data_IF_173507444898
#
_entry.id   IF_173507444898
#
_cell.length_a   1.000
_cell.length_b   1.000
_cell.length_c   1.000
_cell.angle_alpha   90.00
_cell.angle_beta   90.00
_cell.angle_gamma   90.00
#
_symmetry.space_group_name_H-M   'P 1'
#
loop_
_entity.id
_entity.type
_entity.pdbx_description
1 polymer ?
#
# COMPACT_ATOMS: atom_id res chain seq x y z
N UNK A 1 23.46 -9.50 -20.63
CA UNK A 1 24.01 -10.03 -19.42
C UNK A 1 24.48 -9.15 -19.10
N UNK A 2 24.21 -8.71 -17.27
CA UNK A 2 24.64 -7.58 -16.73
C UNK A 2 25.09 -7.90 -15.51
N UNK A 3 26.34 -7.66 -14.87
CA UNK A 3 27.40 -8.01 -14.05
C UNK A 3 27.12 -6.71 -13.45
N UNK A 4 26.77 -7.22 -11.86
CA UNK A 4 27.24 -5.70 -11.02
C UNK A 4 28.59 -5.99 -9.66
N UNK A 5 29.19 -5.57 -10.25
CA UNK A 5 30.41 -6.14 -9.38
C UNK A 5 30.56 -5.59 -8.05
N UNK A 6 30.59 -6.11 -6.52
CA UNK A 6 31.38 -5.09 -5.47
C UNK A 6 29.57 -4.64 -4.70
N UNK A 7 28.89 -5.51 -5.39
CA UNK A 7 27.25 -4.94 -4.68
C UNK A 7 27.41 -5.17 -3.19
N UNK A 8 26.79 -4.72 -2.23
CA UNK A 8 26.51 -4.91 -0.96
C UNK A 8 24.84 -5.81 -0.84
N UNK A 9 24.73 -6.94 -0.27
CA UNK A 9 24.03 -8.18 0.11
C UNK A 9 23.39 -7.19 1.67
N UNK A 10 22.20 -6.51 1.48
CA UNK A 10 21.34 -5.99 2.62
C UNK A 10 21.16 -6.54 3.65
N UNK A 11 21.02 -7.76 3.95
CA UNK A 11 20.67 -8.29 5.30
C UNK A 11 22.17 -8.83 6.13
N UNK A 12 23.04 -9.29 5.29
CA UNK A 12 24.38 -10.07 5.74
C UNK A 12 25.76 -8.81 5.55
N UNK A 13 25.31 -7.73 4.54
CA UNK A 13 26.13 -6.91 4.41
C UNK A 13 27.56 -7.38 3.54
N UNK A 14 27.43 -8.70 2.96
CA UNK A 14 28.67 -9.78 2.28
C UNK A 14 28.34 -8.37 0.72
N UNK A 15 29.74 -8.30 0.22
CA UNK A 15 30.10 -7.59 -1.07
C UNK A 15 29.94 -9.06 -1.68
N UNK A 16 29.67 -8.82 -3.20
CA UNK A 16 29.65 -10.11 -3.91
C UNK A 16 29.36 -8.83 -5.08
N UNK A 17 29.47 -10.42 -6.11
CA UNK A 17 29.28 -10.09 -7.59
C UNK A 17 28.02 -10.63 -7.92
N UNK A 18 27.53 -10.09 -8.48
CA UNK A 18 26.04 -10.60 -9.06
C UNK A 18 25.81 -10.67 -10.35
N UNK A 19 25.42 -11.63 -11.06
CA UNK A 19 24.83 -11.50 -12.77
C UNK A 19 23.58 -11.95 -12.76
N UNK A 20 23.14 -10.85 -13.34
CA UNK A 20 21.64 -10.68 -13.58
C UNK A 20 21.87 -10.92 -15.43
N UNK A 21 20.96 -12.30 -15.55
CA UNK A 21 20.71 -12.89 -16.74
C UNK A 21 20.35 -12.03 -18.00
N UNK A 22 20.56 -11.51 -19.05
CA UNK A 22 19.89 -10.84 -20.23
C UNK A 22 18.34 -11.00 -19.63
N UNK A 23 17.32 -10.25 -19.87
CA UNK A 23 16.17 -10.44 -19.45
C UNK A 23 15.33 -11.25 -20.64
N UNK A 24 14.04 -11.79 -20.05
CA UNK A 24 12.71 -11.89 -20.78
C UNK A 24 12.39 -10.68 -21.16
N UNK A 25 11.70 -10.75 -22.42
CA UNK A 25 11.36 -9.78 -23.06
C UNK A 25 10.35 -8.91 -22.13
N UNK A 26 9.77 -8.99 -20.75
CA UNK A 26 9.25 -8.15 -20.50
C UNK A 26 9.74 -7.14 -19.07
N UNK A 27 11.13 -7.10 -19.54
CA UNK A 27 11.93 -5.83 -18.82
C UNK A 27 12.86 -5.43 -19.65
N UNK A 28 12.43 -5.25 -21.00
CA UNK A 28 13.36 -4.41 -22.17
C UNK A 28 12.90 -2.60 -21.95
N UNK A 29 13.86 -2.00 -21.45
CA UNK A 29 13.30 -0.68 -22.01
C UNK A 29 12.73 -0.65 -22.89
N UNK A 30 11.63 0.70 -23.12
CA UNK A 30 10.70 1.18 -24.06
C UNK A 30 11.42 1.26 -25.83
N UNK A 31 13.09 2.00 -25.51
CA UNK A 31 13.47 2.12 -26.33
C UNK A 31 14.08 0.61 -26.90
N UNK A 32 14.24 -0.09 -26.38
CA UNK A 32 14.78 -1.43 -26.85
C UNK A 32 16.60 -2.15 -26.30
N UNK A 33 16.82 -1.12 -25.59
CA UNK A 33 18.21 -0.89 -24.98
C UNK A 33 18.06 -2.16 -24.34
N UNK A 34 19.23 -3.48 -24.51
CA UNK A 34 20.10 -4.27 -23.20
C UNK A 34 20.79 -4.07 -22.81
N UNK A 35 20.75 -3.97 -21.25
CA UNK A 35 21.87 -3.33 -20.49
C UNK A 35 23.07 -4.62 -20.64
N UNK A 36 23.78 -4.85 -21.11
CA UNK A 36 24.70 -5.49 -20.90
C UNK A 36 26.11 -5.16 -20.13
N UNK A 37 26.64 -5.67 -20.15
CA UNK A 37 28.23 -5.67 -18.94
C UNK A 37 28.50 -5.69 -17.84
N UNK A 38 30.12 -5.42 -17.47
CA UNK A 38 30.23 -5.28 -15.92
C UNK A 38 29.75 -3.48 -15.47
N UNK A 39 28.87 -3.44 -14.57
CA UNK A 39 28.68 -2.12 -13.57
C UNK A 39 29.76 -2.42 -12.17
N UNK A 40 30.28 -1.05 -11.86
CA UNK A 40 30.93 -1.24 -10.63
C UNK A 40 29.81 -0.89 -9.67
N UNK A 41 29.04 -1.95 -9.01
CA UNK A 41 28.70 -1.39 -8.34
C UNK A 41 28.97 -1.35 -6.61
N UNK A 42 30.20 -0.64 -6.36
CA UNK A 42 30.55 -0.37 -5.46
C UNK A 42 29.66 1.32 -4.60
N UNK A 43 28.91 0.75 -3.81
CA UNK A 43 28.09 1.29 -2.56
C UNK A 43 26.60 1.71 -2.69
N UNK A 44 26.48 0.14 -3.82
CA UNK A 44 25.32 0.10 -3.91
C UNK A 44 24.33 -0.95 -3.28
N UNK A 45 23.61 -1.05 -2.36
CA UNK A 45 22.73 -2.77 -1.83
C UNK A 45 21.60 -3.14 -2.36
N UNK A 46 22.14 -4.28 -3.01
CA UNK A 46 20.62 -5.32 -3.41
C UNK A 46 19.86 -5.79 -2.24
N UNK A 47 18.65 -5.23 -1.98
CA UNK A 47 17.60 -5.58 -1.08
C UNK A 47 16.02 -6.17 -2.22
N UNK A 48 15.67 -7.11 -1.06
CA UNK A 48 14.36 -7.41 -1.96
C UNK A 48 13.46 -6.22 -2.66
N UNK A 49 12.40 -5.94 -3.94
CA UNK A 49 11.97 -4.91 -4.21
C UNK A 49 11.18 -4.99 -2.89
N UNK A 50 10.61 -3.31 -2.86
CA UNK A 50 9.91 -2.68 -1.91
C UNK A 50 8.10 -3.20 -2.21
N UNK A 51 7.42 -3.54 -1.11
CA UNK A 51 5.87 -3.83 -1.51
C UNK A 51 5.37 -2.86 -0.43
N UNK A 52 3.93 -1.91 -1.15
CA UNK A 52 3.11 -1.47 -0.53
C UNK A 52 1.86 -2.04 -0.44
N UNK A 53 1.42 -1.76 1.01
CA UNK A 53 0.15 -2.36 1.32
C UNK A 53 -0.80 -1.68 0.75
N UNK A 54 -1.08 -0.38 1.01
CA UNK A 54 -1.73 0.68 0.50
C UNK A 54 -1.56 1.89 -0.49
N UNK A 55 -2.09 1.54 -1.58
CA UNK A 55 -2.30 2.19 -2.75
C UNK A 55 -3.61 2.83 -3.37
N UNK A 56 -3.91 3.83 -4.01
CA UNK A 56 -4.84 4.21 -4.09
C UNK A 56 -4.71 4.59 -5.96
N UNK A 57 -5.04 3.48 -6.77
CA UNK A 57 -4.92 3.52 -8.34
C UNK A 57 -6.11 3.77 -8.61
N UNK A 58 -6.72 4.93 -9.40
CA UNK A 58 -7.80 5.54 -10.15
C UNK A 58 -8.61 4.73 -10.96
N UNK A 59 -8.00 3.41 -11.42
CA UNK A 59 -8.23 2.40 -12.62
C UNK A 59 -9.33 1.63 -11.99
N UNK A 60 -10.89 1.36 -11.91
CA UNK A 60 -11.40 2.18 -13.29
C UNK A 60 -11.85 3.33 -12.61
N UNK A 61 -12.44 4.20 -13.84
CA UNK A 61 -13.80 5.49 -13.53
C UNK A 61 -12.87 6.70 -12.84
N UNK A 62 -11.33 6.61 -12.66
CA UNK A 62 -10.79 8.04 -12.67
C UNK A 62 -9.46 8.12 -12.84
N UNK A 63 -9.46 7.34 -14.17
CA UNK A 63 -8.13 7.52 -15.00
C UNK A 63 -7.44 8.28 -15.55
N UNK A 64 -8.49 9.94 -15.13
CA UNK A 64 -7.80 10.58 -15.18
C UNK A 64 -6.98 11.69 -13.87
N UNK A 65 -7.16 10.66 -12.77
CA UNK A 65 -6.11 11.25 -12.09
C UNK A 65 -4.69 10.14 -11.91
N UNK A 66 -4.82 9.17 -12.37
CA UNK A 66 -4.14 7.90 -12.31
C UNK A 66 -4.68 6.62 -13.18
N UNK A 67 -3.90 5.93 -14.03
CA UNK A 67 -3.94 4.55 -14.58
C UNK A 67 -3.35 3.50 -13.89
N UNK A 68 -3.60 2.51 -14.15
CA UNK A 68 -3.06 1.19 -13.53
C UNK A 68 -1.73 1.15 -13.98
N UNK A 69 -1.10 1.66 -15.52
CA UNK A 69 -0.02 1.96 -16.24
C UNK A 69 0.62 3.10 -15.17
N UNK A 70 0.59 4.06 -15.67
CA UNK A 70 1.05 5.40 -14.54
C UNK A 70 1.41 5.18 -13.04
N UNK A 71 0.56 4.57 -12.14
CA UNK A 71 0.63 4.01 -11.20
C UNK A 71 1.46 3.08 -10.71
N UNK A 72 1.19 2.05 -11.64
CA UNK A 72 2.65 0.69 -11.48
C UNK A 72 3.85 1.50 -12.05
N UNK A 73 4.04 2.45 -12.94
CA UNK A 73 5.20 2.87 -13.07
C UNK A 73 5.48 3.51 -12.39
N UNK A 74 5.25 4.76 -11.59
CA UNK A 74 5.27 5.35 -10.32
C UNK A 74 5.73 4.58 -9.21
N UNK A 75 5.43 2.84 -8.66
CA UNK A 75 5.37 2.41 -8.05
C UNK A 75 7.50 1.70 -8.45
N UNK A 76 7.69 1.02 -9.64
CA UNK A 76 8.45 0.70 -10.18
C UNK A 76 9.60 1.62 -10.43
N UNK A 77 8.88 3.03 -10.43
CA UNK A 77 10.72 4.13 -10.33
C UNK A 77 10.67 4.44 -8.71
N UNK A 78 10.06 3.95 -7.27
CA UNK A 78 10.01 3.76 -6.37
C UNK A 78 10.74 3.08 -5.56
N UNK A 79 11.31 1.67 -6.65
CA UNK A 79 11.44 0.53 -6.17
C UNK A 79 10.94 -0.37 -5.95
N UNK A 80 9.03 -0.42 -5.90
CA UNK A 80 8.36 -1.26 -5.85
C UNK A 80 8.32 -2.44 -6.60
N UNK A 81 7.71 -3.65 -6.25
CA UNK A 81 7.55 -4.34 -7.13
C UNK A 81 6.18 -5.28 -6.52
N UNK A 82 5.62 -4.91 -5.31
CA UNK A 82 3.84 -5.21 -5.04
C UNK A 82 3.53 -4.25 -4.40
N UNK A 83 2.16 -4.18 -5.01
CA UNK A 83 1.33 -3.35 -4.33
C UNK A 83 0.20 -4.07 -4.21
N UNK A 84 -0.69 -3.34 -3.22
CA UNK A 84 -2.34 -3.53 -2.59
C UNK A 84 -2.66 -2.55 -2.89
N UNK A 85 -3.85 -2.61 -4.01
CA UNK A 85 -4.80 -1.50 -4.67
C UNK A 85 -5.89 -1.53 -3.84
N UNK A 86 -6.36 -0.78 -3.10
CA UNK A 86 -7.17 -0.09 -2.04
C UNK A 86 -8.84 -0.05 -2.54
N UNK A 87 -10.12 -0.45 -2.21
CA UNK A 87 -11.09 -0.72 -3.06
C UNK A 87 -11.95 0.04 -3.47
N UNK A 88 -11.06 1.53 -3.26
CA UNK A 88 -12.17 3.26 -3.21
C UNK A 88 -12.40 3.37 -5.04
N UNK A 89 -12.22 2.58 -6.02
CA UNK A 89 -12.37 2.62 -7.48
C UNK A 89 -13.77 3.31 -7.75
N UNK A 90 -14.04 3.55 -8.75
CA UNK A 90 -15.21 4.00 -8.94
C UNK A 90 -15.65 3.12 -10.52
N UNK A 91 -16.51 1.72 -10.72
CA UNK A 91 -17.46 1.07 -9.95
C UNK A 91 -16.15 1.00 -8.50
N UNK A 92 -16.93 0.83 -7.10
CA UNK A 92 -16.24 0.13 -5.99
C UNK A 92 -16.16 -1.64 -6.16
N UNK A 93 -14.67 -2.01 -5.77
CA UNK A 93 -14.17 -3.37 -5.67
C UNK A 93 -15.10 -4.30 -4.58
N UNK A 94 -16.68 -4.23 -4.71
CA UNK A 94 -17.28 -5.28 -3.84
C UNK A 94 -17.92 -6.70 -4.81
N UNK A 95 -17.15 -7.07 -5.53
CA UNK A 95 -17.08 -8.54 -6.61
C UNK A 95 -18.57 -8.35 -7.18
N UNK A 96 -19.50 -7.28 -7.06
CA UNK A 96 -21.21 -7.36 -7.37
C UNK A 96 -20.75 -7.28 -8.92
N UNK A 97 -21.41 -7.85 -9.99
CA UNK A 97 -21.88 -6.75 -11.13
C UNK A 97 -22.05 -5.82 -11.25
N UNK A 98 -21.11 -4.93 -12.37
CA UNK A 98 -20.96 -3.47 -12.90
C UNK A 98 -22.51 -3.35 -13.60
N UNK A 99 -23.16 -1.89 -13.20
CA UNK A 99 -24.55 -1.75 -13.58
C UNK A 99 -24.47 -0.55 -14.83
N UNK A 100 -24.68 -1.27 -16.11
CA UNK A 100 -24.44 -0.08 -17.00
C UNK A 100 -25.23 1.23 -17.26
N UNK A 101 -24.37 2.36 -17.59
CA UNK A 101 -24.60 3.69 -17.64
C UNK A 101 -24.24 4.34 -15.75
N UNK A 102 -23.49 3.25 -14.74
CA UNK A 102 -22.62 3.64 -13.77
C UNK A 102 -22.02 4.27 -13.94
N UNK A 103 -21.16 5.42 -13.41
CA UNK A 103 -19.99 6.40 -13.49
C UNK A 103 -18.35 4.97 -13.10
N UNK A 104 -17.55 5.07 -14.33
CA UNK A 104 -16.75 4.13 -14.45
C UNK A 104 -17.52 2.77 -15.29
N UNK A 105 -18.90 1.99 -15.21
CA UNK A 105 -19.25 0.74 -15.39
C UNK A 105 -18.80 0.82 -17.69
N UNK A 106 -18.50 1.93 -18.19
CA UNK A 106 -18.14 1.51 -19.88
C UNK A 106 -17.11 0.53 -19.78
N UNK A 107 -16.01 0.95 -19.26
CA UNK A 107 -14.19 0.36 -18.82
C UNK A 107 -14.57 -1.00 -18.81
N UNK A 108 -15.05 -1.53 -17.51
CA UNK A 108 -15.69 -2.63 -17.05
C UNK A 108 -16.18 -3.88 -18.03
N UNK A 109 -17.43 -3.18 -18.46
CA UNK A 109 -18.24 -3.97 -19.35
C UNK A 109 -17.44 -3.65 -20.78
N UNK A 110 -17.06 -2.71 -21.28
CA UNK A 110 -16.15 -3.12 -22.30
C UNK A 110 -15.43 -3.52 -22.82
N UNK A 111 -14.89 -4.05 -22.27
CA UNK A 111 -13.37 -5.17 -21.50
C UNK A 111 -14.00 -6.03 -21.44
N UNK A 112 -15.64 -6.36 -21.15
CA UNK A 112 -16.23 -7.81 -21.40
C UNK A 112 -15.85 -8.36 -19.86
N UNK A 113 -15.82 -7.94 -18.75
CA UNK A 113 -15.42 -8.08 -17.25
C UNK A 113 -17.12 -7.96 -16.81
N UNK A 114 -17.50 -8.14 -15.55
CA UNK A 114 -18.60 -8.34 -14.99
C UNK A 114 -18.67 -8.01 -14.16
N UNK A 115 -17.43 -7.69 -13.16
CA UNK A 115 -17.11 -6.80 -12.45
C UNK A 115 -15.75 -6.07 -11.67
N UNK A 116 -15.50 -5.15 -11.59
CA UNK A 116 -14.30 -4.18 -10.96
C UNK A 116 -13.15 -5.36 -10.63
N UNK A 117 -13.17 -6.49 -9.70
CA UNK A 117 -12.41 -7.31 -9.35
C UNK A 117 -11.86 -7.97 -11.15
N UNK A 118 -12.85 -8.69 -11.52
CA UNK A 118 -12.57 -9.08 -13.06
C UNK A 118 -11.81 -8.76 -13.86
N UNK A 119 -12.42 -7.42 -13.89
CA UNK A 119 -11.24 -6.04 -14.79
C UNK A 119 -9.66 -6.15 -14.46
N UNK A 120 -9.79 -6.12 -12.92
CA UNK A 120 -8.51 -5.67 -12.85
C UNK A 120 -7.40 -6.85 -13.07
N UNK A 121 -8.19 -8.57 -12.54
CA UNK A 121 -7.38 -9.40 -12.42
C UNK A 121 -7.07 -9.97 -13.82
N UNK A 122 -7.36 -9.23 -14.99
CA UNK A 122 -7.17 -9.40 -16.46
C UNK A 122 -6.84 -7.98 -16.89
N UNK A 123 -6.32 -7.08 -16.14
CA UNK A 123 -6.02 -5.91 -16.75
C UNK A 123 -5.13 -5.74 -18.17
N UNK A 124 -3.98 -6.58 -17.76
CA UNK A 124 -2.91 -6.73 -18.57
C UNK A 124 -3.66 -7.31 -19.74
N UNK A 125 -4.26 -8.21 -20.12
CA UNK A 125 -4.75 -8.98 -21.33
C UNK A 125 -5.76 -7.96 -21.87
N UNK A 126 -6.62 -7.66 -21.09
CA UNK A 126 -7.59 -6.49 -21.61
C UNK A 126 -6.89 -5.38 -22.62
N UNK A 127 -5.91 -4.62 -21.90
CA UNK A 127 -4.99 -3.59 -23.01
C UNK A 127 -4.00 -3.90 -23.65
N UNK A 128 -3.78 -5.04 -23.54
CA UNK A 128 -3.07 -5.57 -24.24
C UNK A 128 -1.38 -4.95 -24.24
N UNK A 129 -1.06 -4.99 -22.32
CA UNK A 129 -0.08 -4.43 -22.25
C UNK A 129 0.86 -5.52 -20.41
N UNK A 130 1.78 -4.96 -20.50
CA UNK A 130 2.60 -5.75 -19.42
C UNK A 130 3.49 -4.73 -18.34
N UNK A 131 2.64 -4.87 -16.84
CA UNK A 131 2.92 -3.86 -15.54
C UNK A 131 4.05 -4.30 -15.46
N UNK A 132 4.98 -3.35 -14.83
CA UNK A 132 6.21 -3.15 -14.23
C UNK A 132 6.07 -3.94 -12.37
N UNK A 133 5.33 -4.05 -12.45
CA UNK A 133 4.93 -4.29 -10.59
C UNK A 133 3.80 -5.36 -10.68
N UNK A 134 3.96 -6.07 -9.76
CA UNK A 134 2.62 -7.11 -9.69
C UNK A 134 1.85 -6.41 -8.04
N UNK A 135 0.82 -6.69 -8.49
CA UNK A 135 -0.36 -5.98 -7.78
C UNK A 135 -1.62 -7.42 -7.23
N UNK A 136 -1.86 -6.90 -6.03
CA UNK A 136 -2.82 -7.55 -4.96
C UNK A 136 -4.19 -6.46 -5.04
N UNK A 137 -5.29 -7.33 -4.55
CA UNK A 137 -6.74 -6.52 -4.85
C UNK A 137 -7.51 -6.37 -2.90
N UNK A 138 -8.08 -5.35 -2.85
CA UNK A 138 -8.96 -5.32 -1.68
C UNK A 138 -10.08 -5.53 -2.20
N UNK A 139 -10.95 -6.29 -1.33
CA UNK A 139 -12.28 -6.21 -1.57
C UNK A 139 -12.70 -4.70 -0.61
N UNK A 140 -14.23 -4.72 -0.88
CA UNK A 140 -14.86 -3.47 -0.29
C UNK A 140 -15.36 -4.52 0.71
N UNK A 141 -14.83 -3.68 2.13
CA UNK A 141 -15.95 -4.14 3.68
C UNK A 141 -17.75 -4.14 3.60
N UNK A 142 -18.03 -2.97 2.66
CA UNK A 142 -19.77 -3.25 2.44
C UNK A 142 -19.96 -2.61 0.52
N UNK A 143 -21.10 -3.03 0.19
CA UNK A 143 -21.76 -3.00 -0.75
C UNK A 143 -21.57 -1.47 -1.50
N UNK A 144 -20.72 -1.04 -2.53
CA UNK A 144 -20.68 0.29 -2.90
C UNK A 144 -19.80 0.80 -2.11
N UNK A 145 -18.67 0.54 -1.03
CA UNK A 145 -18.33 1.71 -0.50
C UNK A 145 -18.82 2.32 0.70
N UNK A 146 -20.28 1.73 0.92
CA UNK A 146 -21.63 3.12 1.23
C UNK A 146 -21.35 2.72 3.19
N UNK A 147 -20.94 1.99 4.10
CA UNK A 147 -21.22 1.99 5.08
C UNK A 147 -22.64 1.16 5.49
N UNK A 148 -23.32 0.90 4.73
CA UNK A 148 -24.96 0.23 4.98
C UNK A 148 -24.85 -0.91 4.87
N UNK A 149 -24.40 -1.66 4.03
CA UNK A 149 -24.76 -3.14 4.21
C UNK A 149 -23.52 -3.98 3.80
N UNK A 150 -22.68 -5.03 4.60
CA UNK A 150 -21.51 -5.70 4.32
C UNK A 150 -21.46 -6.29 3.20
N UNK A 151 -20.26 -6.72 2.87
CA UNK A 151 -20.10 -6.99 1.10
C UNK A 151 -20.71 -8.56 1.63
N UNK A 152 -21.41 -9.37 0.34
CA UNK A 152 -21.30 -10.67 0.70
C UNK A 152 -20.14 -11.31 -0.10
N UNK A 153 -19.29 -12.24 0.76
CA UNK A 153 -18.94 -13.21 0.53
C UNK A 153 -19.11 -13.98 -1.00
N UNK A 154 -19.89 -14.33 -1.32
CA UNK A 154 -20.73 -15.19 -2.18
C UNK A 154 -20.47 -14.44 -3.50
N UNK A 155 -20.16 -12.86 -3.32
CA UNK A 155 -19.79 -12.25 -4.83
C UNK A 155 -18.40 -12.27 -5.20
N UNK A 156 -17.23 -12.06 -3.94
CA UNK A 156 -16.03 -11.60 -4.09
C UNK A 156 -15.29 -13.18 -3.94
N UNK A 157 -15.67 -13.99 -2.99
CA UNK A 157 -14.78 -15.06 -2.98
C UNK A 157 -14.04 -15.79 -3.98
N UNK A 158 -14.77 -16.24 -5.16
CA UNK A 158 -13.91 -16.50 -6.35
C UNK A 158 -12.78 -15.91 -6.77
N UNK A 159 -12.43 -14.57 -6.48
CA UNK A 159 -11.47 -13.78 -6.61
C UNK A 159 -10.31 -14.25 -5.72
N UNK A 160 -10.10 -14.99 -4.34
CA UNK A 160 -9.30 -15.58 -3.61
C UNK A 160 -8.35 -16.65 -4.35
N UNK A 161 -7.04 -16.43 -3.85
CA UNK A 161 -6.34 -17.56 -4.12
C UNK A 161 -6.90 -18.77 -3.66
N UNK A 162 -6.80 -20.28 -4.26
CA UNK A 162 -7.51 -20.98 -3.75
C UNK A 162 -8.68 -21.24 -3.66
N UNK A 163 -9.95 -20.38 -4.15
CA UNK A 163 -11.09 -20.42 -4.62
C UNK A 163 -11.18 -20.43 -6.66
N UNK A 164 -10.88 -22.11 -6.96
CA UNK A 164 -10.66 -22.46 -8.26
C UNK A 164 -12.24 -22.43 -9.12
N UNK A 165 -12.65 -21.84 -9.53
CA UNK A 165 -13.90 -21.57 -10.51
C UNK A 165 -14.06 -22.85 -11.67
N UNK A 166 -12.66 -22.93 -12.27
CA UNK A 166 -12.41 -23.22 -13.72
C UNK A 166 -11.88 -24.91 -13.80
N UNK A 167 -10.98 -25.32 -12.27
CA UNK A 167 -10.65 -25.97 -12.33
C UNK A 167 -8.95 -25.85 -12.47
N UNK A 168 -8.48 -24.70 -12.60
CA UNK A 168 -7.27 -23.86 -12.65
C UNK A 168 -6.55 -23.87 -11.23
N UNK A 169 -5.53 -24.72 -11.18
CA UNK A 169 -4.55 -24.19 -10.08
C UNK A 169 -4.55 -22.83 -9.04
N UNK A 170 -4.87 -22.71 -7.93
CA UNK A 170 -5.35 -21.46 -7.19
C UNK A 170 -3.93 -20.01 -7.37
N UNK A 171 -2.39 -21.03 -7.72
CA UNK A 171 -1.53 -19.39 -8.15
C UNK A 171 -1.77 -19.42 -9.40
N UNK A 172 -2.67 -19.34 -10.04
CA UNK A 172 -3.02 -18.93 -11.33
C UNK A 172 -3.49 -17.69 -11.47
N UNK A 173 -3.83 -16.90 -10.55
CA UNK A 173 -4.68 -16.02 -10.02
C UNK A 173 -3.65 -14.62 -9.95
N UNK A 174 -3.51 -14.12 -11.20
CA UNK A 174 -2.42 -13.61 -11.12
C UNK A 174 -1.98 -11.62 -10.30
N UNK A 175 -3.91 -11.67 -10.21
CA UNK A 175 -3.74 -10.28 -9.11
C UNK A 175 -5.00 -11.03 -7.98
N UNK A 176 -4.73 -11.83 -6.60
CA UNK A 176 -5.74 -12.32 -6.10
C UNK A 176 -6.43 -10.99 -5.32
N UNK A 177 -7.42 -11.08 -4.66
CA UNK A 177 -7.95 -10.64 -3.42
C UNK A 177 -7.33 -10.84 -2.37
N UNK A 178 -6.22 -10.21 -1.61
CA UNK A 178 -6.24 -10.70 -0.19
C UNK A 178 -6.49 -9.91 1.09
N UNK A 179 -7.21 -9.07 0.88
CA UNK A 179 -7.69 -8.16 2.02
C UNK A 179 -8.89 -7.73 1.59
N UNK A 180 -10.21 -7.42 3.25
CA UNK A 180 -11.08 -6.71 2.80
C UNK A 180 -10.89 -4.81 3.59
N UNK A 181 -11.26 -4.05 2.68
CA UNK A 181 -11.35 -2.63 3.42
C UNK A 181 -12.59 -1.95 3.05
N UNK A 182 -12.69 -0.95 3.76
CA UNK A 182 -13.48 0.54 3.26
C UNK A 182 -12.78 1.62 2.89
N UNK A 183 -11.27 1.71 2.98
CA UNK A 183 -10.82 2.49 2.67
C UNK A 183 -11.08 3.88 1.95
N UNK A 184 -11.02 4.91 2.61
CA UNK A 184 -11.38 6.13 3.05
C UNK A 184 -12.77 6.61 3.91
N UNK A 185 -13.15 5.67 4.06
CA UNK A 185 -13.98 5.68 5.45
C UNK A 185 -13.53 3.98 6.37
N UNK A 186 -13.76 4.72 7.88
CA UNK A 186 -13.72 3.42 8.97
C UNK A 186 -14.98 2.49 8.45
N UNK A 187 -14.98 0.90 9.01
CA UNK A 187 -16.11 0.09 8.67
C UNK A 187 -16.80 0.75 9.66
N UNK A 188 -18.56 1.14 8.92
CA UNK A 188 -19.22 1.48 10.60
C UNK A 188 -19.81 0.62 11.44
N UNK A 189 -19.75 1.30 12.87
CA UNK A 189 -20.15 0.06 14.13
C UNK A 189 -21.34 -0.94 13.67
N UNK A 190 -22.36 -0.36 13.03
CA UNK A 190 -23.30 -1.24 12.47
C UNK A 190 -22.92 -2.51 11.68
N UNK A 191 -21.74 -2.26 11.26
CA UNK A 191 -21.60 -3.76 10.49
C UNK A 191 -20.22 -4.21 10.55
N UNK A 192 -19.51 -4.04 11.62
CA UNK A 192 -18.58 -4.40 11.90
C UNK A 192 -17.66 -5.86 12.18
N UNK A 193 -19.19 -6.15 13.01
CA UNK A 193 -19.16 -7.81 13.46
C UNK A 193 -19.45 -8.43 12.20
N UNK A 194 -20.40 -8.24 11.11
CA UNK A 194 -20.77 -8.91 10.08
C UNK A 194 -19.20 -9.00 9.20
N UNK A 195 -18.80 -7.67 9.34
CA UNK A 195 -17.38 -7.66 8.17
C UNK A 195 -16.54 -8.56 8.77
N UNK A 196 -16.00 -8.11 10.06
CA UNK A 196 -15.28 -9.43 10.61
C UNK A 196 -15.63 -11.02 11.07
N UNK A 197 -16.65 -11.75 10.83
CA UNK A 197 -17.19 -12.54 10.39
C UNK A 197 -16.72 -13.24 8.94
N UNK A 198 -16.90 -12.46 7.97
CA UNK A 198 -16.94 -12.61 6.89
C UNK A 198 -15.20 -12.64 6.17
N UNK A 199 -14.65 -11.45 7.04
CA UNK A 199 -12.99 -11.85 6.83
C UNK A 199 -12.24 -13.28 7.51
N UNK A 200 -12.95 -13.47 8.73
CA UNK A 200 -12.57 -14.99 9.10
C UNK A 200 -12.74 -16.12 8.61
N UNK A 201 -13.98 -15.98 7.62
CA UNK A 201 -14.95 -16.81 7.08
C UNK A 201 -14.06 -16.96 5.68
N UNK A 202 -13.26 -15.86 5.47
CA UNK A 202 -12.52 -15.81 3.99
C UNK A 202 -10.80 -15.92 4.23
N UNK A 203 -10.65 -16.82 5.66
CA UNK A 203 -9.18 -16.45 5.90
C UNK A 203 -8.32 -15.53 5.72
N UNK A 204 -9.63 -14.09 5.68
CA UNK A 204 -8.03 -12.96 5.19
C UNK A 204 -8.50 -11.93 6.41
N UNK A 205 -7.59 -10.61 6.45
CA UNK A 205 -7.60 -9.54 7.86
C UNK A 205 -8.09 -8.04 6.84
N UNK A 206 -8.67 -7.63 8.20
CA UNK A 206 -9.18 -6.58 7.83
C UNK A 206 -8.15 -5.23 7.38
N UNK A 207 -8.25 -4.12 7.00
CA UNK A 207 -7.69 -3.18 6.84
C UNK A 207 -8.54 -1.73 7.07
N UNK A 208 -8.06 -1.12 8.10
CA UNK A 208 -8.93 -0.61 8.64
C UNK A 208 -8.82 1.35 9.01
N UNK A 209 -9.60 1.48 7.83
CA UNK A 209 -8.98 2.99 7.74
C UNK A 209 -9.77 3.74 9.27
N UNK A 210 -8.18 4.40 9.92
CA UNK A 210 -8.27 4.74 10.91
C UNK A 210 -8.89 6.28 11.36
N UNK A 211 -10.11 6.08 10.98
CA UNK A 211 -10.85 7.51 11.58
C UNK A 211 -11.88 7.98 11.46
N UNK A 212 -12.47 8.56 12.41
CA UNK A 212 -14.03 8.45 12.91
C UNK A 212 -14.41 9.62 11.67
N UNK A 213 -15.81 9.30 11.27
CA UNK A 213 -16.43 10.53 10.21
C UNK A 213 -17.45 11.79 10.82
N UNK A 214 -16.01 12.30 11.83
CA UNK A 214 -15.97 13.93 12.24
C UNK A 214 -15.71 14.80 11.09
N UNK A 215 -16.63 15.94 11.56
CA UNK A 215 -16.03 16.48 10.37
C UNK A 215 -14.87 17.96 10.30
N UNK A 216 -13.90 17.96 9.52
CA UNK A 216 -13.06 19.12 9.54
C UNK A 216 -12.20 18.68 8.33
N UNK A 217 -11.61 19.84 8.13
CA UNK A 217 -10.41 19.99 7.17
C UNK A 217 -9.19 19.77 6.97
N UNK A 218 -8.57 20.02 8.13
CA UNK A 218 -7.45 19.88 8.71
C UNK A 218 -7.08 19.40 10.29
N UNK A 219 -5.93 18.93 10.91
CA UNK A 219 -5.38 19.02 12.30
C UNK A 219 -6.11 20.14 13.40
N UNK A 220 -7.13 19.50 13.92
CA UNK A 220 -7.28 20.74 15.35
C UNK A 220 -6.25 21.15 16.10
N UNK A 221 -6.09 22.75 15.78
CA UNK A 221 -5.10 23.28 16.24
C UNK A 221 -5.11 24.79 16.02
N UNK A 222 -3.41 25.16 16.37
CA UNK A 222 -3.47 26.80 15.84
C UNK A 222 -3.21 26.74 14.15
N UNK A 223 -3.01 26.09 13.72
CA UNK A 223 -3.34 25.63 12.00
C UNK A 223 -4.50 26.30 11.12
N UNK A 224 -5.82 25.09 11.67
CA UNK A 224 -6.88 25.23 11.38
C UNK A 224 -7.45 26.79 11.75
N UNK A 225 -7.20 26.98 12.75
CA UNK A 225 -7.62 28.78 13.25
C UNK A 225 -7.13 29.47 12.24
N UNK A 226 -5.89 29.28 12.34
CA UNK A 226 -5.13 30.20 11.09
C UNK A 226 -5.40 30.57 9.86
N UNK A 227 -5.85 29.27 9.48
CA UNK A 227 -6.55 28.90 7.95
C UNK A 227 -8.14 29.61 7.88
N UNK A 228 -8.29 29.35 9.04
CA UNK A 228 -9.77 29.53 9.14
C UNK A 228 -10.85 28.75 8.87
N UNK A 229 -10.52 27.03 8.88
CA UNK A 229 -10.94 25.85 9.00
C UNK A 229 -12.00 24.98 9.97
N UNK A 230 -12.41 24.57 9.61
CA UNK A 230 -12.55 23.36 10.90
C UNK A 230 -11.68 22.29 11.31
N UNK A 231 -11.24 21.92 12.31
CA UNK A 231 -10.09 21.05 12.32
C UNK A 231 -10.79 19.31 12.84
N UNK A 232 -10.40 18.77 12.41
CA UNK A 232 -10.31 17.07 12.63
C UNK A 232 -9.56 16.92 14.48
N UNK A 233 -10.19 16.51 15.39
CA UNK A 233 -9.72 15.91 16.38
C UNK A 233 -8.67 15.04 16.38
N UNK A 234 -7.80 15.08 17.33
CA UNK A 234 -6.80 13.43 17.23
C UNK A 234 -7.60 12.68 17.79
N UNK A 235 -8.66 12.47 18.69
CA UNK A 235 -9.49 11.69 19.17
C UNK A 235 -10.20 10.97 18.06
N UNK A 236 -10.35 11.41 16.99
CA UNK A 236 -11.01 10.90 15.60
C UNK A 236 -10.74 9.44 15.48
N UNK A 237 -9.41 9.18 14.92
CA UNK A 237 -8.33 8.19 14.99
C UNK A 237 -8.63 7.25 16.10
N UNK A 238 -8.48 7.34 17.41
CA UNK A 238 -8.36 6.62 18.76
C UNK A 238 -9.70 5.66 18.43
N UNK A 239 -10.57 6.76 18.43
CA UNK A 239 -12.10 6.13 18.61
C UNK A 239 -11.99 4.92 17.61
N UNK A 240 -11.46 5.15 16.49
CA UNK A 240 -11.60 3.52 15.59
C UNK A 240 -10.34 2.71 16.22
N UNK A 241 -9.03 3.27 16.29
CA UNK A 241 -8.11 1.94 17.09
C UNK A 241 -8.37 1.00 18.42
N UNK A 242 -9.12 2.10 18.71
CA UNK A 242 -9.72 1.91 20.35
C UNK A 242 -10.64 0.39 20.27
N UNK A 243 -11.92 0.46 19.51
CA UNK A 243 -12.98 0.15 18.85
C UNK A 243 -12.69 -1.47 18.10
N UNK A 244 -11.56 -1.02 17.17
CA UNK A 244 -10.84 -2.48 16.63
C UNK A 244 -10.14 -2.90 17.50
N UNK A 245 -9.40 -2.76 18.33
CA UNK A 245 -8.33 -3.34 19.40
C UNK A 245 -9.64 -4.40 20.55
N UNK A 246 -10.62 -3.72 20.99
CA UNK A 246 -11.65 -4.79 21.43
C UNK A 246 -12.14 -5.41 20.91
N UNK A 247 -12.29 -5.54 19.26
CA UNK A 247 -13.00 -6.10 18.70
C UNK A 247 -11.91 -7.16 17.96
N UNK A 248 -10.83 -6.67 17.66
CA UNK A 248 -9.78 -7.79 17.99
C UNK A 248 -9.07 -8.93 19.10
N UNK A 249 -9.66 -8.18 20.26
CA UNK A 249 -9.36 -9.25 21.41
C UNK A 249 -10.82 -10.19 21.80
N UNK A 250 -11.79 -9.56 20.97
CA UNK A 250 -13.13 -10.58 21.07
C UNK A 250 -13.03 -11.45 20.31
N UNK A 251 -12.79 -11.43 19.07
CA UNK A 251 -13.11 -12.41 18.02
C UNK A 251 -11.99 -13.12 17.74
N UNK A 252 -10.16 -12.77 17.83
CA UNK A 252 -9.29 -13.12 17.51
C UNK A 252 -8.77 -12.55 15.72
N UNK A 253 -10.00 -11.73 15.27
CA UNK A 253 -9.54 -11.77 13.83
C UNK A 253 -8.15 -10.59 13.40
N UNK A 254 -7.39 -10.83 12.42
CA UNK A 254 -6.38 -9.81 12.77
C UNK A 254 -6.85 -8.41 12.16
N UNK A 255 -6.73 -7.26 12.47
CA UNK A 255 -6.89 -5.80 12.17
C UNK A 255 -5.40 -5.43 11.63
N UNK A 256 -5.21 -4.67 10.51
CA UNK A 256 -4.14 -3.99 10.44
C UNK A 256 -4.67 -2.50 10.51
N UNK A 257 -3.98 -1.51 11.51
CA UNK A 257 -4.79 -0.28 11.10
C UNK A 257 -3.67 0.64 10.53
N UNK A 258 -4.65 1.48 9.33
CA UNK A 258 -3.65 2.11 7.97
C UNK A 258 -3.42 3.50 8.62
N UNK A 259 -2.44 3.63 8.17
CA UNK A 259 -1.82 5.11 8.07
C UNK A 259 -1.89 5.77 9.32
N UNK A 260 -1.67 5.07 10.91
CA UNK A 260 -1.90 5.76 11.98
C UNK A 260 -0.77 7.01 12.06
N UNK A 261 -1.44 7.96 12.65
CA UNK A 261 -0.84 9.29 12.98
C UNK A 261 -0.69 10.49 13.90
N UNK A 262 -1.19 9.84 14.86
CA UNK A 262 -1.29 10.41 16.45
C UNK A 262 -0.87 9.56 17.72
N UNK A 263 -0.11 10.17 18.03
CA UNK A 263 0.36 9.74 19.38
C UNK A 263 0.04 8.97 19.98
N UNK A 264 -1.47 8.99 21.06
CA UNK A 264 -2.22 8.97 21.56
C UNK A 264 -2.80 7.00 21.07
N UNK A 265 -3.02 7.18 19.73
CA UNK A 265 -3.21 5.60 18.74
C UNK A 265 -2.09 4.63 19.14
N UNK A 266 -0.77 5.24 19.01
CA UNK A 266 0.80 4.28 19.16
C UNK A 266 0.53 3.82 20.54
N UNK A 267 -0.08 4.77 21.59
CA UNK A 267 0.33 4.43 22.95
C UNK A 267 -1.16 3.63 22.74
N UNK A 268 -2.08 3.12 22.26
CA UNK A 268 -3.31 2.23 22.25
C UNK A 268 -2.82 0.93 21.91
N UNK A 269 -2.09 1.24 20.48
CA UNK A 269 -1.63 0.28 19.74
C UNK A 269 -0.83 -0.90 20.68
N UNK A 270 0.92 -0.20 20.71
CA UNK A 270 1.59 -0.43 21.54
C UNK A 270 1.17 -1.70 22.66
N UNK A 271 -0.08 -0.79 23.54
CA UNK A 271 -0.51 -1.98 24.47
C UNK A 271 -1.36 -3.16 24.46
N UNK A 272 -1.70 -3.16 23.38
CA UNK A 272 -2.69 -3.84 22.90
C UNK A 272 -1.26 -5.14 22.16
N UNK A 273 -0.31 -5.08 21.58
CA UNK A 273 0.70 -5.65 20.97
C UNK A 273 1.27 -6.17 22.31
N UNK A 274 1.31 -5.59 23.60
CA UNK A 274 2.06 -6.55 24.47
C UNK A 274 1.35 -7.21 25.11
N UNK A 275 -0.08 -7.07 24.73
CA UNK A 275 -1.12 -7.92 25.38
C UNK A 275 -1.08 -9.43 24.20
N UNK A 276 -0.56 -9.72 22.93
CA UNK A 276 0.01 -10.11 22.51
C UNK A 276 -1.90 -10.57 21.03
N UNK A 277 -2.10 -9.26 21.22
CA UNK A 277 -3.18 -9.45 20.11
C UNK A 277 -3.33 -9.31 18.81
N UNK A 278 -3.86 -9.97 17.87
CA UNK A 278 -3.43 -10.40 16.36
C UNK A 278 -3.75 -8.60 15.50
N UNK A 279 -3.19 -7.44 15.72
CA UNK A 279 -3.33 -6.59 15.14
C UNK A 279 -1.39 -6.14 14.72
N UNK A 280 -1.64 -5.57 13.91
CA UNK A 280 -0.63 -5.06 13.37
C UNK A 280 -0.93 -3.11 13.13
N UNK A 281 0.11 -2.33 12.52
CA UNK A 281 0.12 -0.82 12.04
C UNK A 281 0.70 -0.66 10.80
N UNK A 282 0.65 0.50 10.12
CA UNK A 282 1.36 0.89 9.34
C UNK A 282 1.18 2.61 9.33
N UNK A 283 2.36 3.05 9.18
CA UNK A 283 2.05 4.80 8.74
C UNK A 283 2.63 5.23 7.64
N UNK A 284 2.74 6.73 7.05
CA UNK A 284 3.45 6.73 6.05
C UNK A 284 4.37 8.09 5.98
N UNK A 285 5.42 7.71 4.71
CA UNK A 285 6.57 8.84 4.65
C UNK A 285 5.85 10.49 4.96
N UNK A 286 4.68 10.63 4.90
CA UNK A 286 4.10 11.94 4.93
C UNK A 286 4.23 13.15 6.41
N UNK A 287 3.68 11.48 7.25
CA UNK A 287 3.55 11.62 8.70
C UNK A 287 4.85 11.81 9.42
N UNK A 288 6.15 11.43 8.68
CA UNK A 288 7.56 11.54 8.64
C UNK A 288 8.20 12.95 8.42
N UNK A 289 7.94 13.13 7.19
CA UNK A 289 8.31 14.42 7.22
C UNK A 289 7.84 16.07 6.79
N UNK A 290 6.53 15.48 7.14
CA UNK A 290 5.68 16.97 7.33
C UNK A 290 4.86 17.13 8.48
N UNK A 291 4.30 18.21 8.99
CA UNK A 291 3.49 18.44 9.84
C UNK A 291 2.34 19.22 9.47
N UNK A 292 1.31 19.99 10.53
CA UNK A 292 0.18 20.55 10.23
C UNK A 292 0.77 22.09 9.32
N UNK A 293 1.74 22.51 10.21
CA UNK A 293 2.81 23.86 10.19
C UNK A 293 2.74 23.96 8.33
N UNK A 294 3.32 23.15 7.83
CA UNK A 294 3.58 22.58 6.67
C UNK A 294 2.24 23.24 5.16
N UNK A 295 1.33 22.93 5.84
CA UNK A 295 0.07 23.22 5.09
C UNK A 295 -0.02 25.18 4.89
N UNK A 296 0.59 25.70 5.86
CA UNK A 296 1.04 27.40 5.96
C UNK A 296 1.45 27.63 4.54
N UNK A 297 2.37 26.25 4.12
CA UNK A 297 3.96 26.86 2.99
C UNK A 297 3.02 25.60 1.87
N UNK A 298 2.68 24.42 1.86
CA UNK A 298 2.50 23.48 0.57
C UNK A 298 0.69 23.62 0.49
N UNK A 299 0.24 24.38 1.11
CA UNK A 299 -1.30 24.75 1.17
C UNK A 299 -2.12 23.49 1.11
N UNK A 300 -3.17 23.24 0.20
CA UNK A 300 -3.93 21.95 -0.16
C UNK A 300 -3.23 20.94 -0.67
N UNK A 301 -1.83 20.98 -0.98
CA UNK A 301 -1.24 19.90 -1.72
C UNK A 301 -0.84 19.08 -0.88
N UNK A 302 -0.68 19.59 0.76
CA UNK A 302 0.07 18.54 2.01
C UNK A 302 -1.48 18.68 2.71
N UNK A 303 -2.32 18.56 1.96
CA UNK A 303 -3.87 17.80 2.76
C UNK A 303 -3.87 16.82 2.09
N UNK A 304 -4.52 15.97 3.44
CA UNK A 304 -4.46 14.37 3.54
C UNK A 304 -5.60 13.87 4.92
N UNK A 305 -5.66 12.94 4.86
CA UNK A 305 -6.34 11.69 5.63
C UNK A 305 -6.55 10.87 6.21
N UNK A 306 -5.99 10.68 7.49
CA UNK A 306 -5.54 11.21 8.86
C UNK A 306 -4.98 12.75 8.13
N UNK A 307 -4.97 13.65 8.65
CA UNK A 307 -4.61 14.79 8.27
C UNK A 307 -3.26 14.77 8.95
N UNK A 308 -2.25 15.47 8.07
CA UNK A 308 -1.26 16.04 8.88
C UNK A 308 -1.14 16.35 10.62
N UNK A 309 -0.77 16.24 11.01
CA UNK A 309 -1.07 16.21 12.44
C UNK A 309 0.12 17.12 13.29
N UNK A 310 0.09 17.21 14.56
CA UNK A 310 1.11 18.19 14.97
C UNK A 310 2.21 17.92 15.02
N UNK A 311 3.70 18.98 15.35
CA UNK A 311 5.38 18.65 15.02
C UNK A 311 5.08 17.26 16.52
N UNK A 312 4.62 17.40 17.31
CA UNK A 312 4.34 16.47 18.90
C UNK A 312 4.45 15.01 17.96
N UNK A 313 2.84 14.91 17.64
CA UNK A 313 2.55 13.64 16.79
C UNK A 313 3.51 13.04 15.81
N UNK A 314 3.97 13.84 14.84
CA UNK A 314 5.22 13.85 13.84
C UNK A 314 6.32 12.85 14.71
N UNK A 315 6.69 13.44 15.95
CA UNK A 315 7.84 12.78 16.59
C UNK A 315 7.56 11.47 17.30
N UNK A 316 6.09 11.14 17.85
CA UNK A 316 5.86 10.27 18.06
C UNK A 316 5.74 9.02 17.30
N UNK A 317 4.83 9.40 15.74
CA UNK A 317 5.29 8.69 14.53
C UNK A 317 6.55 8.25 14.47
N UNK A 318 7.82 9.06 14.66
CA UNK A 318 9.19 8.36 14.40
C UNK A 318 9.88 7.63 15.59
N UNK A 319 9.18 7.80 16.39
CA UNK A 319 9.99 7.07 18.14
C UNK A 319 8.68 6.10 17.66
N UNK A 320 7.63 5.68 17.49
CA UNK A 320 6.32 4.46 17.34
C UNK A 320 7.59 3.22 16.06
N UNK A 321 8.15 3.76 15.14
CA UNK A 321 8.82 3.40 14.28
C UNK A 321 10.13 2.55 14.85
N UNK A 322 10.72 3.44 15.85
CA UNK A 322 11.95 3.40 16.35
C UNK A 322 11.98 1.89 17.18
N UNK A 323 10.80 2.23 18.04
CA UNK A 323 10.43 1.30 18.93
C UNK A 323 10.07 0.09 18.43
N UNK A 324 9.47 -0.24 17.49
CA UNK A 324 8.84 -1.54 16.30
C UNK A 324 7.12 -0.98 16.87
N UNK A 325 6.59 -0.29 17.78
CA UNK A 325 5.42 -0.39 17.20
C UNK A 325 4.69 -0.18 16.02
N UNK A 326 5.30 0.59 15.35
CA UNK A 326 4.49 0.28 13.88
C UNK A 326 5.63 -1.10 12.88
N UNK A 327 4.37 -1.60 12.40
CA UNK A 327 5.13 -3.00 11.67
C UNK A 327 5.48 -2.44 10.24
N UNK A 328 5.23 -1.54 9.55
CA UNK A 328 5.69 -1.26 8.08
C UNK A 328 5.20 0.37 7.86
N UNK A 329 5.87 0.20 6.55
CA UNK A 329 5.72 1.52 5.90
C UNK A 329 5.05 1.29 4.80
N UNK A 330 3.46 2.36 4.47
CA UNK A 330 3.06 2.26 3.38
C UNK A 330 2.88 3.45 2.97
N UNK A 331 2.80 4.10 1.44
CA UNK A 331 2.99 5.49 1.26
C UNK A 331 1.15 6.32 1.09
N UNK A 332 0.32 5.36 1.36
CA UNK A 332 -1.05 5.93 0.99
C UNK A 332 -0.98 6.63 -0.27
N UNK A 333 -0.58 6.39 -1.73
CA UNK A 333 -0.08 7.18 -2.89
C UNK A 333 -1.71 7.31 -3.63
N UNK A 334 -2.40 8.61 -3.31
CA UNK A 334 -3.78 8.95 -3.46
C UNK A 334 -3.89 10.19 -4.46
N UNK A 335 -3.63 9.63 -5.50
CA UNK A 335 -3.48 10.82 -6.25
C UNK A 335 -4.55 11.49 -7.18
N UNK A 336 -4.73 12.68 -7.02
CA UNK A 336 -5.76 13.76 -7.63
C UNK A 336 -5.17 15.02 -8.18
N UNK A 337 -5.80 15.23 -9.36
CA UNK A 337 -5.48 16.32 -10.28
C UNK A 337 -4.99 17.56 -9.38
N UNK A 338 -4.30 18.62 -10.22
CA UNK A 338 -3.68 19.90 -9.73
C UNK A 338 -5.23 20.62 -9.40
N UNK A 339 -5.89 20.63 -10.57
CA UNK A 339 -7.45 21.71 -10.40
C UNK A 339 -7.86 21.53 -9.09
N UNK A 340 -8.33 19.91 -9.03
CA UNK A 340 -8.95 19.24 -7.71
C UNK A 340 -8.06 20.02 -6.53
N UNK A 341 -6.59 19.98 -6.42
CA UNK A 341 -6.19 20.16 -5.32
C UNK A 341 -6.41 22.21 -5.21
N UNK A 342 -6.65 23.02 -6.35
CA UNK A 342 -6.58 24.20 -6.06
C UNK A 342 -7.95 24.76 -5.55
N UNK A 343 -9.03 23.44 -5.39
CA UNK A 343 -10.26 24.37 -4.63
C UNK A 343 -10.60 24.85 -3.31
N UNK A 344 -9.57 24.34 -2.38
CA UNK A 344 -9.25 25.38 -1.24
C UNK A 344 -9.51 24.15 -0.43
N UNK A 345 -9.12 24.25 0.95
CA UNK A 345 -9.02 23.25 2.27
C UNK A 345 -10.55 22.88 2.05
N UNK A 346 -11.37 23.52 1.81
CA UNK A 346 -12.80 22.46 2.22
C UNK A 346 -13.52 21.64 0.96
N UNK A 347 -12.73 21.87 -0.20
CA UNK A 347 -13.41 21.00 -1.61
C UNK A 347 -12.21 20.53 -2.00
N UNK A 348 -10.92 20.44 -2.04
CA UNK A 348 -9.75 20.14 -1.90
C UNK A 348 -10.11 18.45 -1.69
N UNK A 349 -10.19 17.31 -2.47
CA UNK A 349 -9.66 16.55 -2.18
C UNK A 349 -8.30 15.55 -0.96
N UNK A 350 -8.40 14.91 -0.45
CA UNK A 350 -7.40 14.39 0.68
C UNK A 350 -6.34 13.59 -0.43
N UNK A 351 -5.22 13.81 -0.41
CA UNK A 351 -4.06 12.68 -0.88
C UNK A 351 -3.05 13.29 -1.35
N UNK A 352 -1.99 12.53 -1.14
CA UNK A 352 -0.57 12.96 -0.81
C UNK A 352 0.11 11.80 -2.00
N UNK A 353 0.94 12.13 -3.35
CA UNK A 353 1.40 11.00 -4.08
C UNK A 353 2.80 10.87 -2.88
N UNK A 354 3.55 9.42 -3.13
CA UNK A 354 4.60 9.15 -2.55
C UNK A 354 5.25 7.64 -3.16
N UNK A 355 4.73 7.06 -3.84
CA UNK A 355 5.71 5.89 -4.20
C UNK A 355 6.71 6.08 -4.98
N UNK A 356 6.65 7.21 -5.40
CA UNK A 356 8.47 7.82 -6.09
C UNK A 356 9.63 8.33 -5.42
N UNK A 357 9.04 8.82 -3.85
CA UNK A 357 10.15 9.32 -3.39
C UNK A 357 10.03 8.62 -2.07
N UNK A 358 9.02 7.69 -1.78
CA UNK A 358 8.54 6.76 -0.21
C UNK A 358 10.33 6.56 0.77
N UNK A 359 11.02 5.73 -0.05
CA UNK A 359 12.42 5.56 0.35
C UNK A 359 13.32 6.55 0.51
N UNK A 360 13.40 7.52 -0.46
CA UNK A 360 14.69 8.60 -0.01
C UNK A 360 13.65 9.29 1.16
N UNK A 361 12.93 10.26 1.39
CA UNK A 361 12.00 10.48 2.56
C UNK A 361 12.34 9.66 3.95
N UNK A 362 11.96 8.60 4.02
CA UNK A 362 11.98 7.75 5.09
C UNK A 362 13.15 7.41 5.56
N UNK A 363 13.90 7.35 4.77
CA UNK A 363 15.99 7.37 4.39
C UNK A 363 16.50 8.24 5.15
N UNK A 364 15.95 9.39 4.61
CA UNK A 364 16.19 10.81 5.26
C UNK A 364 15.63 11.47 6.70
N UNK A 365 15.02 10.99 6.87
CA UNK A 365 14.32 10.91 8.57
C UNK A 365 14.41 10.27 9.18
N UNK A 366 14.52 8.53 8.95
CA UNK A 366 14.78 7.77 9.94
C UNK A 366 16.15 7.44 9.88
N UNK A 367 16.85 6.79 9.17
CA UNK A 367 18.41 6.45 8.92
C UNK A 367 19.46 7.55 9.05
N UNK A 368 19.23 9.25 8.49
CA UNK A 368 20.16 10.19 8.45
C UNK A 368 20.09 10.62 9.96
N UNK A 369 18.56 10.42 10.67
CA UNK A 369 18.06 10.48 11.69
C UNK A 369 18.85 9.88 12.85
N UNK A 370 19.47 8.81 12.61
CA UNK A 370 19.61 8.01 13.56
C UNK A 370 18.76 7.14 14.26
N UNK A 371 17.54 7.35 13.87
CA UNK A 371 16.30 6.55 14.83
C UNK A 371 16.58 4.88 14.63
N UNK A 372 16.62 4.71 13.35
CA UNK A 372 16.69 3.26 12.62
C UNK A 372 17.70 3.01 11.68
N UNK A 373 18.32 1.41 11.20
CA UNK A 373 19.13 1.18 10.35
C UNK A 373 18.61 1.17 8.86
N UNK A 374 19.33 1.16 8.06
CA UNK A 374 18.93 1.09 6.22
C UNK A 374 18.44 -0.59 6.81
N UNK A 375 19.26 -1.33 7.12
CA UNK A 375 18.61 -2.76 7.48
C UNK A 375 16.79 -3.10 7.73
N UNK A 376 16.97 -2.15 8.64
CA UNK A 376 15.58 -1.64 9.50
C UNK A 376 14.42 -1.05 8.46
N UNK A 377 14.83 -0.02 7.66
CA UNK A 377 14.15 0.60 6.75
C UNK A 377 13.71 -0.75 5.89
N UNK A 378 14.40 -1.35 5.21
CA UNK A 378 14.26 -1.72 4.65
C UNK A 378 13.08 -3.32 4.99
N UNK A 379 13.60 -4.25 6.09
CA UNK A 379 12.16 -4.62 6.41
C UNK A 379 10.67 -4.12 6.61
N UNK A 380 11.16 -2.66 6.96
CA UNK A 380 9.47 -1.93 7.41
C UNK A 380 8.84 -1.65 5.99
N UNK A 381 10.16 -1.55 4.24
CA UNK A 381 9.23 -1.26 2.85
C UNK A 381 9.40 -2.27 2.32
N UNK A 382 9.82 -3.66 2.64
CA UNK A 382 9.94 -4.39 1.75
C UNK A 382 9.49 -6.22 2.33
N UNK A 383 10.07 -6.45 3.55
CA UNK A 383 9.63 -7.62 4.28
C UNK A 383 8.35 -7.80 4.98
N UNK A 384 7.86 -6.64 5.56
CA UNK A 384 6.83 -6.59 6.88
C UNK A 384 5.43 -6.17 5.62
N UNK A 385 5.70 -5.50 4.56
CA UNK A 385 4.50 -5.76 4.10
C UNK A 385 4.38 -6.74 3.24
N UNK A 386 5.18 -7.47 2.78
CA UNK A 386 5.18 -8.51 1.42
C UNK A 386 4.72 -9.47 2.82
N UNK A 387 5.01 -9.75 3.85
CA UNK A 387 4.52 -10.85 4.58
C UNK A 387 2.72 -10.51 5.24
N UNK A 388 2.41 -9.40 5.36
CA UNK A 388 1.28 -8.67 5.59
C UNK A 388 0.26 -9.13 4.28
N UNK A 389 0.63 -9.01 3.22
CA UNK A 389 0.49 -9.36 1.83
C UNK A 389 -0.02 -10.83 1.52
N UNK A 390 0.76 -11.81 2.58
CA UNK A 390 0.65 -12.87 1.83
C UNK A 390 1.81 -13.70 1.66
N UNK A 391 2.70 -12.59 0.85
CA UNK A 391 3.93 -13.02 -0.33
C UNK A 391 4.87 -13.03 0.66
N UNK A 392 5.91 -14.29 0.11
CA UNK A 392 7.43 -14.58 0.66
C UNK A 392 8.36 -13.35 -0.04
N UNK A 393 8.96 -12.92 0.84
CA UNK A 393 10.17 -11.81 0.37
C UNK A 393 11.06 -12.72 -0.16
N UNK A 394 11.68 -11.81 -1.42
CA UNK A 394 12.57 -12.58 -2.18
C UNK A 394 13.74 -13.08 -0.93
N UNK A 395 14.09 -14.28 -1.12
CA UNK A 395 15.39 -14.03 -0.49
C UNK A 395 16.66 -14.01 -1.04
N UNK A 396 17.32 -12.68 -1.24
CA UNK A 396 18.57 -12.49 -2.08
C UNK A 396 19.23 -13.74 -2.10
N UNK A 397 19.76 -14.19 -0.60
CA UNK A 397 20.93 -14.88 -0.58
C UNK A 397 20.72 -16.04 -1.30
N UNK A 398 19.36 -16.73 -1.31
CA UNK A 398 19.52 -17.59 -2.19
C UNK A 398 19.37 -17.53 -3.57
N UNK A 399 19.17 -17.32 -4.06
CA UNK A 399 19.40 -16.07 -5.44
C UNK A 399 20.93 -16.42 -5.93
N UNK A 400 21.62 -15.45 -4.93
CA UNK A 400 23.39 -15.74 -5.37
C UNK A 400 23.77 -17.02 -5.14
N UNK A 401 23.02 -17.72 -4.32
CA UNK A 401 23.15 -19.19 -4.85
C UNK A 401 23.45 -20.22 -5.78
N UNK A 402 22.52 -19.73 -6.79
CA UNK A 402 22.25 -19.97 -8.11
C UNK A 402 23.31 -19.94 -8.90
N UNK A 403 24.83 -20.30 -8.73
CA UNK A 403 25.69 -20.36 -9.84
C UNK A 403 25.88 -21.63 -10.42
N UNK A 404 25.04 -22.52 -10.50
CA UNK A 404 24.93 -23.71 -11.04
C UNK A 404 23.48 -23.53 -12.52
N UNK A 405 23.98 -23.63 -13.77
CA UNK A 405 23.27 -23.39 -14.64
C UNK A 405 21.43 -23.61 -14.29
N UNK A 406 20.76 -23.60 -13.81
CA UNK A 406 19.55 -24.60 -13.46
C UNK A 406 18.87 -23.90 -15.19
N UNK A 407 18.87 -25.23 -15.98
CA UNK A 407 17.99 -25.60 -17.12
C UNK A 407 16.66 -25.45 -16.85
N UNK A 408 16.23 -25.48 -15.34
CA UNK A 408 15.07 -24.73 -15.38
C UNK A 408 14.43 -23.23 -15.68
N UNK A 409 13.80 -22.84 -16.70
CA UNK A 409 13.41 -21.14 -16.87
C UNK A 409 12.23 -20.84 -15.83
N UNK A 410 13.47 -20.61 -14.44
CA UNK A 410 12.97 -19.52 -13.68
C UNK A 410 13.03 -18.46 -13.58
N UNK A 411 12.15 -17.82 -14.16
CA UNK A 411 12.06 -16.35 -14.38
C UNK A 411 12.80 -15.70 -13.27
N UNK A 412 13.86 -15.05 -13.19
CA UNK A 412 14.07 -13.90 -11.97
C UNK A 412 13.12 -13.29 -12.22
N UNK A 413 12.10 -13.05 -10.95
CA UNK A 413 11.10 -12.73 -10.88
C UNK A 413 11.52 -11.46 -10.14
N UNK A 414 11.78 -10.33 -10.81
CA UNK A 414 11.66 -8.52 -10.70
C UNK A 414 11.30 -8.12 -9.27
N UNK A 415 11.79 -8.92 -8.31
CA UNK A 415 11.54 -8.99 -6.87
C UNK A 415 12.74 -8.32 -6.28
N UNK A 416 13.84 -7.44 -6.63
CA UNK A 416 15.03 -6.80 -6.38
C UNK A 416 14.79 -5.58 -6.44
N UNK A 417 15.02 -4.95 -5.92
CA UNK A 417 15.56 -3.19 -5.50
C UNK A 417 16.95 -3.19 -5.10
N UNK A 418 17.55 -2.43 -6.33
CA UNK A 418 18.75 -1.30 -6.49
C UNK A 418 18.51 -0.15 -5.54
N UNK A 419 19.33 -0.17 -4.48
CA UNK A 419 19.51 0.72 -3.50
C UNK A 419 20.39 1.83 -3.52
N UNK A 420 20.25 2.84 -3.89
CA UNK A 420 21.53 3.81 -3.87
C UNK A 420 21.60 4.34 -2.56
N UNK A 421 23.03 4.10 -1.49
CA UNK A 421 22.79 4.62 -0.44
C UNK A 421 24.26 5.50 -0.11
#
# INVERSE_FOLDING_TARGET
MLTLRNIRVWDTGEIIDMVIPSADARNQPEDGGVIEGDFDATGLTVAPGFADPHVHFRDPGQTYKESMVSGCRAAASGGYTNVLIMPNTVPAMDGRAVKAGAPGAAEVLDAGCSDVIDYLQHYERVHDVSLPVRYDLCVCASKDRSGVEASDPADWLRHLDGHDMDGKDAWQLAHPVTAISDDGAAVTPGLLDQVLANVKEAGLYLIEHCEHHDTGAVNDGPVSRKLGVPGIPEDTELKIVARDIEKARETGVHIHFQHVSTAISFDAIRKAKAEGLPITCETAPHYLALCDEDLLEYGTLAKMNPPLRSAVDRQATIAAIADGTVDLLATDHAPHTLEEKERGFLEAPNGIIGLECAYGVCHKVLVDGGYISDQRLIELMSVAPSRLMGHRPTDVAALLNVTAPCASKRTLDLSLSLIHI
#
